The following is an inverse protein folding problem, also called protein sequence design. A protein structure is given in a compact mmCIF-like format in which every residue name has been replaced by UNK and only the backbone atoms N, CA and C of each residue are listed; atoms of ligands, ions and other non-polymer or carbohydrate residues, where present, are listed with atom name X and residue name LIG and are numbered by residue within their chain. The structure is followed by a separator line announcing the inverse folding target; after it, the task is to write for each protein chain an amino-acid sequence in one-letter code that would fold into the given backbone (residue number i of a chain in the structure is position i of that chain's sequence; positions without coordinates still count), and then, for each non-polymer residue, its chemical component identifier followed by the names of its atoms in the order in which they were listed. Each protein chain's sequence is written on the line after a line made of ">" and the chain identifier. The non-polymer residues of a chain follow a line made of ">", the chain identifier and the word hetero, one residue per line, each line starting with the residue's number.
data_IF_509105517345
#
_entry.id   IF_509105517345
#
_cell.length_a   1.000
_cell.length_b   1.000
_cell.length_c   1.000
_cell.angle_alpha   90.00
_cell.angle_beta   90.00
_cell.angle_gamma   90.00
#
_symmetry.space_group_name_H-M   'P 1'
#
loop_
_entity.id
_entity.type
_entity.pdbx_description
1 polymer ?
#
# COMPACT_ATOMS: atom_id res chain seq x y z
N UNK A 1 4.80 -11.26 -10.08
CA UNK A 1 5.94 -10.81 -9.70
C UNK A 1 6.36 -10.71 -7.86
N UNK A 2 5.31 -9.95 -7.37
CA UNK A 2 5.66 -10.19 -5.84
C UNK A 2 5.53 -11.58 -4.75
N UNK A 3 4.88 -12.26 -5.75
CA UNK A 3 4.44 -13.53 -5.03
C UNK A 3 5.87 -13.99 -5.00
N UNK A 4 6.54 -14.24 -6.16
CA UNK A 4 7.42 -15.19 -6.97
C UNK A 4 8.53 -14.46 -5.94
N UNK A 5 9.08 -13.15 -5.72
CA UNK A 5 9.95 -12.56 -5.19
C UNK A 5 10.44 -12.77 -3.89
N UNK A 6 9.16 -12.90 -3.18
CA UNK A 6 8.81 -13.29 -1.53
C UNK A 6 9.42 -14.77 -1.36
N UNK A 7 8.73 -15.99 -2.14
CA UNK A 7 9.56 -16.77 -2.61
C UNK A 7 10.53 -17.25 -2.96
N UNK A 8 11.50 -17.24 -3.67
CA UNK A 8 12.91 -16.70 -3.97
C UNK A 8 13.52 -16.50 -2.97
N UNK A 9 13.25 -15.44 -2.66
CA UNK A 9 14.53 -14.45 -1.81
C UNK A 9 14.54 -15.35 -1.02
N UNK A 10 15.89 -15.68 -1.04
CA UNK A 10 17.00 -16.62 0.47
C UNK A 10 17.04 -16.04 1.49
N UNK A 11 17.53 -14.75 1.30
CA UNK A 11 17.55 -13.78 2.85
C UNK A 11 16.88 -12.29 2.51
N UNK A 12 16.43 -11.62 3.37
CA UNK A 12 15.95 -10.24 3.09
C UNK A 12 14.12 -10.37 2.45
N UNK A 13 13.85 -11.44 3.32
CA UNK A 13 12.12 -11.53 3.09
C UNK A 13 11.22 -10.57 3.56
N UNK A 14 10.73 -9.19 3.03
CA UNK A 14 10.19 -8.61 3.30
C UNK A 14 8.68 -8.97 4.35
N UNK A 15 8.04 -10.07 3.66
CA UNK A 15 6.74 -10.52 4.18
C UNK A 15 5.57 -9.94 3.50
N UNK A 16 6.12 -9.61 2.42
CA UNK A 16 4.83 -9.41 1.46
C UNK A 16 3.07 -9.69 1.51
N UNK A 17 1.97 -8.82 1.56
CA UNK A 17 1.15 -9.48 1.00
C UNK A 17 0.73 -10.26 -0.01
N UNK A 18 1.54 -10.24 -1.17
CA UNK A 18 1.60 -11.06 -2.24
C UNK A 18 0.53 -10.42 -3.23
N UNK A 19 0.10 -9.45 -2.77
CA UNK A 19 -1.01 -8.58 -3.98
C UNK A 19 -0.69 -7.69 -4.88
N UNK A 20 0.57 -8.04 -5.17
CA UNK A 20 1.49 -6.98 -6.33
C UNK A 20 1.83 -5.46 -5.63
N UNK A 21 1.05 -4.98 -5.05
CA UNK A 21 1.43 -3.40 -4.36
C UNK A 21 3.29 -2.82 -4.59
N UNK A 22 4.14 -3.58 -4.03
CA UNK A 22 5.34 -2.93 -4.44
C UNK A 22 5.48 -3.21 -5.74
N UNK A 23 5.22 -3.97 -6.42
CA UNK A 23 5.49 -3.93 -8.54
C UNK A 23 4.63 -2.78 -9.01
N UNK A 24 3.80 -2.75 -8.24
CA UNK A 24 3.12 -1.32 -8.78
C UNK A 24 3.13 -0.04 -8.43
N UNK A 25 3.65 -0.26 -7.49
CA UNK A 25 4.21 1.52 -6.76
C UNK A 25 5.61 1.37 -8.15
N UNK A 26 6.51 0.63 -8.13
CA UNK A 26 7.75 0.32 -9.02
C UNK A 26 7.33 1.10 -10.13
N UNK A 27 6.09 0.66 -10.88
CA UNK A 27 5.54 1.14 -12.13
C UNK A 27 5.20 2.17 -12.46
N UNK A 28 4.51 2.49 -10.73
CA UNK A 28 4.12 4.20 -10.66
C UNK A 28 4.83 5.30 -10.86
N UNK A 29 6.25 4.73 -10.32
CA UNK A 29 7.63 5.54 -9.90
C UNK A 29 8.48 5.77 -11.41
N UNK A 30 8.33 4.63 -12.18
CA UNK A 30 8.76 4.57 -13.60
C UNK A 30 7.76 4.86 -14.42
N UNK A 31 6.45 5.21 -14.22
CA UNK A 31 5.53 6.02 -15.28
C UNK A 31 5.31 5.09 -15.96
N UNK A 32 5.01 3.80 -16.29
CA UNK A 32 4.83 3.34 -16.85
C UNK A 32 3.51 2.46 -16.01
N UNK A 33 3.06 2.82 -15.04
CA UNK A 33 1.72 2.24 -14.69
C UNK A 33 0.45 2.43 -15.21
N UNK A 34 -0.43 1.83 -15.06
CA UNK A 34 -2.12 2.06 -15.78
C UNK A 34 -2.82 2.65 -14.37
N UNK A 35 -3.58 3.51 -14.39
CA UNK A 35 -4.12 4.41 -13.36
C UNK A 35 -5.41 3.72 -13.58
N UNK A 36 -6.30 4.36 -12.78
CA UNK A 36 -7.71 4.09 -12.89
C UNK A 36 -8.76 4.61 -14.07
N UNK A 37 -8.17 5.69 -14.26
CA UNK A 37 -8.28 6.48 -15.38
C UNK A 37 -8.19 5.90 -16.66
N UNK A 38 -6.79 5.29 -16.88
CA UNK A 38 -6.93 4.27 -18.15
C UNK A 38 -7.77 3.89 -18.67
N UNK A 39 -8.37 3.13 -17.75
CA UNK A 39 -9.80 1.81 -17.58
C UNK A 39 -10.92 2.61 -18.77
N UNK A 40 -10.89 4.01 -18.53
CA UNK A 40 -11.86 4.57 -19.27
C UNK A 40 -11.38 5.03 -20.70
N UNK A 41 -9.67 5.63 -20.83
CA UNK A 41 -9.09 6.01 -21.98
C UNK A 41 -9.45 5.87 -23.27
N UNK A 42 -9.62 6.24 -24.15
CA UNK A 42 -9.86 5.56 -25.85
C UNK A 42 -7.80 5.14 -25.85
N UNK A 43 -7.14 5.56 -25.19
CA UNK A 43 -5.76 5.81 -25.44
C UNK A 43 -5.11 4.23 -24.01
N UNK A 44 -5.59 3.14 -24.09
CA UNK A 44 -5.74 2.55 -23.09
C UNK A 44 -4.55 1.56 -24.04
N UNK A 45 -5.20 1.01 -25.05
CA UNK A 45 -4.72 -0.31 -26.48
C UNK A 45 -3.23 0.76 -26.72
N UNK A 46 -2.97 1.84 -26.75
CA UNK A 46 -1.57 2.32 -26.93
C UNK A 46 -0.46 2.06 -26.15
N UNK A 47 -1.52 2.58 -24.71
CA UNK A 47 -0.24 2.42 -23.96
C UNK A 47 -0.06 1.30 -23.50
N UNK A 48 -0.79 -0.13 -23.80
CA UNK A 48 -0.36 -1.36 -23.17
C UNK A 48 0.85 -1.83 -24.49
N UNK A 49 0.90 -1.33 -25.40
CA UNK A 49 1.43 -1.67 -26.69
C UNK A 49 2.94 -1.05 -26.30
N UNK A 50 2.98 -0.27 -25.77
CA UNK A 50 4.51 0.20 -24.98
C UNK A 50 4.35 -0.83 -23.74
N UNK A 51 3.83 -0.89 -22.61
CA UNK A 51 4.13 -1.32 -21.67
C UNK A 51 4.35 -2.95 -21.40
N UNK A 52 3.12 -3.75 -22.21
CA UNK A 52 3.02 -4.86 -21.91
C UNK A 52 4.35 -5.54 -22.74
N UNK A 53 5.36 -5.15 -23.98
CA UNK A 53 6.40 -5.75 -24.34
C UNK A 53 7.26 -5.68 -23.43
N UNK A 54 7.71 -5.25 -22.22
CA UNK A 54 8.52 -4.60 -21.51
C UNK A 54 8.13 -5.66 -20.01
N UNK A 55 7.08 -5.74 -19.82
CA UNK A 55 6.66 -6.55 -18.75
C UNK A 55 6.40 -8.06 -19.17
N UNK A 56 6.44 -8.66 -20.53
CA UNK A 56 6.44 -9.48 -20.90
C UNK A 56 7.59 -10.08 -20.67
N UNK A 57 8.73 -9.48 -21.27
CA UNK A 57 9.98 -9.54 -21.30
C UNK A 57 10.99 -10.01 -20.07
N UNK A 58 10.14 -9.39 -19.03
CA UNK A 58 10.81 -9.08 -17.69
C UNK A 58 9.96 -10.95 -16.95
N UNK A 59 8.63 -10.63 -17.51
CA UNK A 59 7.94 -12.19 -16.89
C UNK A 59 8.56 -13.32 -17.31
N UNK A 60 8.81 -13.65 -18.15
CA UNK A 60 9.42 -14.62 -19.06
C UNK A 60 10.83 -14.94 -19.10
N UNK A 61 11.98 -13.64 -19.25
CA UNK A 61 13.34 -13.75 -18.67
C UNK A 61 14.02 -13.80 -17.24
N UNK A 62 13.33 -12.87 -16.59
CA UNK A 62 13.77 -12.88 -15.49
C UNK A 62 13.14 -13.69 -14.29
N UNK A 63 11.64 -14.08 -14.49
CA UNK A 63 10.89 -14.60 -13.61
C UNK A 63 10.62 -16.37 -14.01
N UNK A 64 10.67 -16.59 -15.24
CA UNK A 64 9.93 -17.73 -15.94
C UNK A 64 8.63 -17.67 -15.89
N UNK A 65 7.62 -16.73 -15.71
CA UNK A 65 6.52 -16.93 -15.71
C UNK A 65 5.70 -16.86 -17.45
N UNK A 66 4.56 -16.96 -17.48
CA UNK A 66 3.54 -16.84 -18.32
C UNK A 66 3.41 -15.35 -18.36
N UNK A 67 3.79 -15.35 -20.35
CA UNK A 67 3.34 -14.11 -20.55
C UNK A 67 1.92 -13.25 -21.13
N UNK A 68 1.18 -12.93 -21.10
CA UNK A 68 0.19 -12.33 -21.40
C UNK A 68 -0.03 -10.96 -22.96
N UNK A 69 -1.20 -11.76 -23.48
CA UNK A 69 -1.52 -11.18 -24.72
C UNK A 69 -2.51 -9.55 -24.49
N UNK A 70 -2.37 -8.82 -25.34
CA UNK A 70 -2.77 -7.49 -25.18
C UNK A 70 -4.59 -7.72 -24.94
N UNK A 71 -5.28 -8.56 -25.79
CA UNK A 71 -6.59 -8.77 -25.21
C UNK A 71 -6.86 -9.57 -24.47
N UNK A 72 -6.01 -10.53 -23.18
CA UNK A 72 -5.85 -10.88 -22.13
C UNK A 72 -5.92 -9.45 -21.41
N UNK A 73 -5.35 -8.87 -21.49
CA UNK A 73 -5.32 -7.74 -20.72
C UNK A 73 -6.39 -6.41 -20.93
N UNK A 74 -6.60 -6.36 -22.07
CA UNK A 74 -7.46 -5.37 -22.20
C UNK A 74 -9.05 -5.99 -22.02
N UNK A 75 -9.68 -7.09 -22.20
CA UNK A 75 -10.26 -8.05 -22.05
C UNK A 75 -10.27 -7.45 -20.13
N UNK A 76 -9.77 -7.82 -19.18
CA UNK A 76 -9.74 -7.60 -18.06
C UNK A 76 -9.64 -6.54 -17.80
N UNK A 77 -9.22 -5.06 -18.33
CA UNK A 77 -9.30 -3.56 -18.22
C UNK A 77 -10.53 -3.77 -18.55
N UNK A 78 -11.63 -3.99 -19.14
CA UNK A 78 -13.27 -3.60 -19.89
C UNK A 78 -13.75 -4.19 -18.48
N UNK A 79 -13.53 -5.50 -18.19
CA UNK A 79 -14.36 -6.12 -17.04
C UNK A 79 -14.37 -5.07 -15.52
N UNK A 80 -12.67 -4.72 -15.49
CA UNK A 80 -12.74 -3.66 -14.01
C UNK A 80 -13.08 -2.76 -14.28
N UNK A 81 -12.79 -1.83 -15.48
CA UNK A 81 -13.74 -0.43 -15.61
C UNK A 81 -15.24 -0.55 -15.72
N UNK A 82 -16.00 -1.87 -15.75
CA UNK A 82 -17.31 -1.78 -15.16
C UNK A 82 -17.77 -2.14 -14.07
N UNK A 83 -17.28 -2.62 -13.42
CA UNK A 83 -17.22 -3.04 -11.76
C UNK A 83 -16.94 -1.51 -11.17
N UNK A 84 -15.80 -1.02 -11.59
CA UNK A 84 -15.45 0.39 -10.82
C UNK A 84 -16.55 1.57 -11.14
N UNK A 85 -16.99 1.53 -12.38
CA UNK A 85 -17.38 3.05 -13.22
C UNK A 85 -18.44 3.59 -12.17
N UNK A 86 -19.54 2.95 -10.93
CA UNK A 86 -20.57 3.29 -10.08
C UNK A 86 -19.60 4.03 -9.22
N UNK A 87 -18.45 3.32 -8.73
CA UNK A 87 -17.56 4.18 -7.80
C UNK A 87 -16.49 5.42 -8.36
N UNK A 88 -16.22 5.59 -9.38
CA UNK A 88 -15.27 6.42 -10.44
C UNK A 88 -15.44 7.80 -9.85
N UNK A 89 -15.11 8.78 -9.02
CA UNK A 89 -14.98 9.99 -9.14
C UNK A 89 -13.65 10.75 -10.25
N UNK A 90 -14.49 11.08 -11.24
CA UNK A 90 -13.74 12.04 -12.38
C UNK A 90 -13.28 13.59 -12.43
N UNK A 91 -13.95 13.87 -10.82
CA UNK A 91 -14.11 15.31 -10.91
C UNK A 91 -13.38 15.14 -8.91
N UNK A 92 -12.74 14.41 -8.40
CA UNK A 92 -12.45 14.61 -7.39
C UNK A 92 -12.07 15.91 -6.57
N UNK A 93 -11.08 16.22 -7.33
CA UNK A 93 -10.32 18.02 -6.58
C UNK A 93 -11.90 18.79 -6.51
N UNK A 94 -12.80 18.91 -7.36
CA UNK A 94 -13.88 19.37 -7.16
C UNK A 94 -15.06 19.19 -6.02
N UNK A 95 -15.12 17.70 -5.44
CA UNK A 95 -15.67 17.38 -4.57
C UNK A 95 -14.72 17.98 -3.35
N UNK A 96 -13.90 17.87 -2.95
CA UNK A 96 -12.98 18.90 -2.09
C UNK A 96 -13.15 19.77 -1.92
N UNK A 97 -12.88 20.87 -3.03
CA UNK A 97 -13.17 22.36 -2.82
C UNK A 97 -14.46 22.65 -2.63
N UNK A 98 -15.40 22.04 -3.01
CA UNK A 98 -16.88 22.17 -2.37
C UNK A 98 -17.29 21.93 -1.27
N UNK A 99 -16.40 20.62 -1.07
CA UNK A 99 -16.96 20.48 0.50
C UNK A 99 -15.99 20.92 1.95
N UNK A 100 -15.22 22.05 1.59
CA UNK A 100 -13.84 23.29 1.70
C UNK A 100 -15.37 24.04 1.62
N UNK A 101 -15.61 25.05 0.37
CA UNK A 101 -15.96 26.12 0.35
C UNK A 101 -17.67 26.13 1.30
N UNK A 102 -18.02 24.72 1.27
CA UNK A 102 -19.45 24.66 2.12
C UNK A 102 -18.84 24.39 4.06
N UNK A 103 -17.60 24.17 3.83
CA UNK A 103 -17.26 24.50 5.30
C UNK A 103 -17.48 23.36 5.85
N UNK A 104 -17.40 22.14 5.35
CA UNK A 104 -17.65 20.52 5.70
C UNK A 104 -16.20 20.04 6.43
N UNK A 105 -16.35 18.95 7.36
CA UNK A 105 -15.04 18.12 8.10
C UNK A 105 -15.18 17.16 6.96
N UNK A 106 -13.61 17.10 6.71
CA UNK A 106 -13.04 16.02 5.74
C UNK A 106 -12.15 15.20 6.76
N UNK A 107 -12.53 13.86 6.36
CA UNK A 107 -11.55 13.19 6.95
C UNK A 107 -10.26 12.37 6.32
N UNK A 108 -9.50 12.32 6.50
CA UNK A 108 -8.16 11.34 5.41
C UNK A 108 -7.20 10.75 6.14
N UNK A 109 -8.35 8.59 6.19
CA UNK A 109 -8.15 8.11 6.84
C UNK A 109 -6.44 7.12 6.21
N UNK A 110 -5.57 7.32 6.63
CA UNK A 110 -4.45 6.23 6.28
C UNK A 110 -4.67 5.13 6.57
N UNK A 111 -3.70 4.14 6.66
CA UNK A 111 -3.36 2.45 6.89
C UNK A 111 -2.34 2.64 6.96
N UNK A 112 -1.96 0.97 7.72
CA UNK A 112 -0.35 0.47 7.68
C UNK A 112 0.00 1.51 9.33
N UNK A 113 1.02 2.00 9.13
CA UNK A 113 1.79 3.04 9.80
C UNK A 113 2.71 3.32 9.72
N UNK A 114 3.57 4.40 10.82
CA UNK A 114 4.34 5.25 10.80
C UNK A 114 5.21 4.83 10.21
N UNK A 115 6.18 3.43 11.47
CA UNK A 115 7.31 2.70 11.27
C UNK A 115 7.11 1.20 9.57
N UNK A 116 5.97 1.60 9.02
CA UNK A 116 6.09 1.05 7.46
C UNK A 116 6.08 2.49 6.80
N UNK A 117 6.27 3.22 6.90
CA UNK A 117 6.91 4.45 5.33
C UNK A 117 7.91 4.30 4.90
N UNK A 118 7.88 4.11 3.66
CA UNK A 118 9.22 4.31 2.52
C UNK A 118 10.17 5.02 2.63
N UNK A 119 10.10 6.01 3.50
CA UNK A 119 11.26 7.05 3.86
C UNK A 119 10.88 6.81 5.34
N UNK A 120 10.13 7.10 5.93
CA UNK A 120 10.23 7.26 7.85
C UNK A 120 10.36 6.07 8.32
N UNK A 121 10.13 4.72 7.90
CA UNK A 121 9.74 3.61 8.60
C UNK A 121 11.33 2.73 8.35
N UNK A 122 11.29 1.10 9.07
CA UNK A 122 12.49 0.78 8.93
C UNK A 122 12.92 0.03 7.69
N UNK A 123 12.83 0.77 7.13
CA UNK A 123 13.22 0.65 5.51
C UNK A 123 14.64 -0.96 6.13
N UNK A 124 14.47 -1.79 4.67
CA UNK A 124 13.48 -2.72 3.99
C UNK A 124 12.23 -2.99 4.17
N UNK A 125 12.12 -2.91 5.38
CA UNK A 125 10.69 -3.77 6.27
C UNK A 125 9.39 -3.00 6.16
N UNK A 126 9.24 -2.44 5.35
CA UNK A 126 7.96 -1.32 4.78
C UNK A 126 7.28 -1.57 3.44
N UNK A 127 5.85 -0.64 3.63
CA UNK A 127 4.85 -0.96 3.22
C UNK A 127 5.77 0.02 1.62
N UNK A 128 5.46 0.40 0.31
CA UNK A 128 5.83 1.06 -0.57
C UNK A 128 5.33 2.30 -0.98
N UNK A 129 4.66 2.57 0.10
CA UNK A 129 3.72 3.92 0.20
C UNK A 129 4.06 4.87 1.43
N UNK A 130 3.74 6.09 1.06
CA UNK A 130 3.45 7.12 2.75
C UNK A 130 2.60 6.82 3.45
N UNK A 131 1.94 6.45 4.46
CA UNK A 131 1.13 6.44 5.37
C UNK A 131 1.33 7.30 6.47
N UNK A 132 2.45 8.27 6.82
CA UNK A 132 2.37 9.44 7.20
C UNK A 132 1.39 10.40 6.71
N UNK A 133 1.42 11.58 8.13
CA UNK A 133 0.42 12.28 7.27
C UNK A 133 0.54 13.14 6.14
N UNK A 134 1.91 13.30 5.66
CA UNK A 134 1.92 13.85 4.86
C UNK A 134 1.84 12.80 3.01
N UNK A 135 0.87 11.96 3.28
CA UNK A 135 0.36 10.81 2.48
C UNK A 135 -0.71 11.74 1.75
N UNK A 136 -1.59 12.17 2.95
CA UNK A 136 -2.54 12.87 2.59
C UNK A 136 -2.74 13.80 1.55
N UNK A 137 -1.71 14.59 1.64
CA UNK A 137 -1.72 15.68 0.91
C UNK A 137 -1.00 14.63 -0.44
N UNK A 138 0.03 14.32 -0.91
CA UNK A 138 0.06 13.63 -1.85
C UNK A 138 -0.78 12.58 -2.61
N UNK A 139 -1.23 11.81 -2.06
CA UNK A 139 -2.87 10.78 -2.46
C UNK A 139 -3.46 11.67 -2.99
N UNK A 140 -4.07 12.78 -2.26
CA UNK A 140 -5.56 13.40 -2.66
C UNK A 140 -4.81 14.78 -3.41
N UNK A 141 -4.18 15.36 -3.70
CA UNK A 141 -3.48 16.65 -4.06
C UNK A 141 -3.72 17.76 -3.23
N UNK A 142 -4.35 17.39 -1.76
CA UNK A 142 -5.11 18.81 -0.89
C UNK A 142 -3.68 19.03 -0.43
N UNK A 143 -3.62 20.38 -0.66
CA UNK A 143 -2.71 21.35 -0.13
C UNK A 143 -2.23 21.22 1.28
N UNK A 144 -0.81 20.78 1.99
CA UNK A 144 -0.53 20.04 3.08
C UNK A 144 -0.73 21.41 4.31
N UNK A 145 -0.85 22.54 3.50
CA UNK A 145 -1.29 23.55 4.26
C UNK A 145 -2.69 23.83 4.61
N UNK A 146 -3.45 22.60 4.19
CA UNK A 146 -5.27 22.69 4.15
C UNK A 146 -5.51 21.82 4.85
N UNK A 147 -4.68 21.06 5.74
CA UNK A 147 -4.91 19.82 6.83
C UNK A 147 -4.24 20.60 8.18
N UNK A 148 -5.87 20.67 8.55
CA UNK A 148 -5.66 21.11 10.10
C UNK A 148 -5.12 20.46 11.34
N UNK A 149 -5.49 19.63 11.14
CA UNK A 149 -4.75 18.42 12.05
C UNK A 149 -4.76 17.06 11.77
N UNK A 150 -3.28 16.59 12.51
CA UNK A 150 -2.83 15.24 12.18
C UNK A 150 -3.14 14.27 13.37
N UNK A 151 -4.00 13.06 13.63
CA UNK A 151 -4.22 12.07 14.42
C UNK A 151 -3.52 11.21 14.60
N UNK A 152 -2.54 10.70 15.23
CA UNK A 152 -1.89 9.33 15.64
C UNK A 152 -2.60 8.69 16.20
N UNK A 153 -3.04 7.01 15.42
CA UNK A 153 -3.51 6.00 16.64
C UNK A 153 -3.33 5.26 16.79
N UNK A 154 -2.62 4.80 18.28
CA UNK A 154 -1.58 3.78 19.03
C UNK A 154 -2.45 2.87 19.68
N UNK A 155 -1.46 1.95 19.67
CA UNK A 155 -2.64 0.56 20.52
C UNK A 155 -1.89 0.81 21.60
N UNK A 156 -1.99 0.52 23.29
CA UNK A 156 -1.03 0.26 24.10
C UNK A 156 -0.13 -0.78 24.34
N UNK A 157 -0.14 -1.47 23.70
CA UNK A 157 1.00 -2.49 22.81
C UNK A 157 1.41 -2.31 21.36
N UNK A 158 2.73 -3.05 21.06
CA UNK A 158 3.05 -3.13 19.67
C UNK A 158 2.82 -4.13 18.88
N UNK A 159 2.22 -3.88 17.87
CA UNK A 159 2.49 -5.34 17.27
C UNK A 159 2.50 -4.96 15.37
N UNK A 160 3.96 -6.18 14.91
CA UNK A 160 4.12 -6.12 13.23
C UNK A 160 3.93 -7.17 13.10
N UNK A 161 3.38 -7.10 11.77
CA UNK A 161 3.73 -8.63 10.20
C UNK A 161 4.55 -8.61 9.79
N UNK A 162 4.87 -9.38 9.67
CA UNK A 162 6.67 -9.68 8.78
C UNK A 162 7.55 -9.68 9.56
N UNK A 163 8.39 -9.27 8.95
CA UNK A 163 9.88 -9.22 9.30
C UNK A 163 10.38 -8.15 9.85
N UNK A 164 11.50 -7.52 9.81
CA UNK A 164 12.12 -6.67 10.45
C UNK A 164 12.59 -6.48 12.03
N UNK A 165 13.07 -5.48 12.27
CA UNK A 165 13.25 -4.90 13.80
C UNK A 165 11.63 -4.85 14.81
N UNK A 166 12.02 -5.67 15.92
CA UNK A 166 10.97 -5.49 16.89
C UNK A 166 11.38 -5.38 18.33
N UNK A 167 12.13 -4.27 18.56
CA UNK A 167 12.98 -4.20 20.28
C UNK A 167 11.80 -4.75 21.18
N UNK A 168 11.24 -4.32 21.51
CA UNK A 168 9.94 -5.03 22.38
C UNK A 168 9.14 -6.09 22.27
N UNK A 169 9.45 -7.07 21.32
CA UNK A 169 8.87 -7.95 20.88
C UNK A 169 8.51 -9.24 22.03
N UNK A 170 7.69 -9.40 22.61
CA UNK A 170 7.39 -10.91 23.36
C UNK A 170 7.62 -12.08 23.15
N UNK A 171 8.37 -12.67 23.32
CA UNK A 171 7.93 -14.56 22.19
C UNK A 171 7.78 -15.10 23.24
N UNK A 172 7.10 -15.01 24.45
CA UNK A 172 6.65 -15.69 25.57
C UNK A 172 5.18 -16.16 25.57
N UNK A 173 4.91 -16.28 26.85
CA UNK A 173 3.10 -17.26 27.06
C UNK A 173 2.40 -15.58 27.06
N UNK A 174 2.98 -14.33 27.60
CA UNK A 174 2.66 -12.94 28.02
C UNK A 174 2.56 -12.36 26.38
N UNK A 175 3.31 -12.51 25.26
CA UNK A 175 3.33 -12.23 23.92
C UNK A 175 2.30 -13.01 23.09
N UNK A 176 2.04 -14.36 23.46
CA UNK A 176 1.08 -15.41 23.15
C UNK A 176 -1.00 -14.57 23.22
N UNK A 177 -0.41 -14.53 24.63
CA UNK A 177 -2.02 -14.13 25.50
C UNK A 177 -2.47 -12.68 24.61
N UNK A 178 -1.71 -11.84 24.63
CA UNK A 178 -1.57 -10.15 23.54
C UNK A 178 -2.36 -10.72 22.36
N UNK A 179 -1.76 -12.08 22.35
CA UNK A 179 -2.10 -11.61 20.67
C UNK A 179 -3.35 -12.61 19.86
N UNK A 180 -3.73 -13.69 20.85
CA UNK A 180 -5.14 -14.32 21.30
C UNK A 180 -6.05 -13.67 21.45
N UNK A 181 -6.49 -12.71 22.98
CA UNK A 181 -7.05 -11.88 23.32
C UNK A 181 -7.10 -10.69 22.12
N UNK A 182 -6.22 -9.81 21.97
CA UNK A 182 -6.01 -8.73 20.95
C UNK A 182 -6.86 -9.19 19.43
N UNK A 183 -7.22 -10.90 19.18
CA UNK A 183 -7.17 -10.63 18.17
C UNK A 183 -5.98 -10.79 16.95
N UNK A 184 -4.87 -10.78 17.53
CA UNK A 184 -4.13 -10.28 16.27
C UNK A 184 -3.19 -10.80 15.17
N UNK A 185 -3.94 -11.19 14.16
CA UNK A 185 -3.74 -11.35 12.89
C UNK A 185 -4.13 -10.40 11.06
N UNK A 186 -3.58 -10.88 10.64
CA UNK A 186 -3.52 -9.88 9.75
C UNK A 186 -4.70 -9.88 8.85
N UNK A 187 -5.55 -8.60 8.61
CA UNK A 187 -6.72 -8.84 7.55
C UNK A 187 -6.98 -9.66 6.84
N UNK A 188 -5.80 -9.38 5.96
CA UNK A 188 -5.93 -9.71 4.17
C UNK A 188 -5.06 -10.87 4.04
N UNK A 189 -4.18 -11.47 5.15
CA UNK A 189 -3.37 -12.81 4.85
C UNK A 189 -3.66 -13.54 5.97
N UNK A 190 -4.85 -13.56 7.10
CA UNK A 190 -4.84 -14.34 8.11
C UNK A 190 -3.42 -14.81 8.89
N UNK A 191 -2.02 -13.95 8.47
CA UNK A 191 -0.81 -13.87 9.61
C UNK A 191 -1.06 -14.01 10.82
N UNK A 192 -0.39 -14.46 11.97
CA UNK A 192 -0.88 -14.23 12.91
C UNK A 192 0.74 -12.46 13.11
N UNK A 193 0.24 -11.81 14.08
CA UNK A 193 1.04 -10.45 13.96
C UNK A 193 2.07 -11.03 15.27
N UNK A 194 3.25 -10.60 15.30
CA UNK A 194 3.72 -10.44 16.71
C UNK A 194 3.97 -9.55 17.53
N UNK A 195 3.40 -9.45 18.90
CA UNK A 195 3.61 -8.96 19.81
C UNK A 195 4.50 -8.23 20.38
N UNK A 196 4.37 -6.79 21.23
CA UNK A 196 5.40 -6.99 22.35
C UNK A 196 4.92 -5.50 22.89
N UNK A 197 5.64 -4.84 24.13
CA UNK A 197 5.36 -3.97 24.69
C UNK A 197 5.28 -2.71 23.95
N UNK A 198 4.47 -1.73 24.53
CA UNK A 198 4.23 -0.67 23.67
C UNK A 198 5.89 0.04 23.55
N UNK A 199 6.22 0.39 22.61
CA UNK A 199 7.58 1.16 22.36
C UNK A 199 7.84 2.51 22.58
N UNK A 200 7.53 3.30 23.88
CA UNK A 200 7.80 4.50 23.91
C UNK A 200 8.79 5.23 23.07
N UNK A 201 9.99 4.84 22.93
CA UNK A 201 10.92 5.59 21.51
C UNK A 201 10.30 5.61 20.17
N UNK A 202 9.86 4.53 19.76
CA UNK A 202 9.28 4.61 18.75
C UNK A 202 7.94 5.77 18.47
N UNK A 203 7.28 5.20 19.30
CA UNK A 203 6.01 5.94 19.97
C UNK A 203 6.35 7.76 19.84
N UNK A 204 7.68 8.13 20.33
CA UNK A 204 8.23 9.81 20.14
C UNK A 204 8.88 9.85 19.18
N UNK A 205 9.30 8.95 17.97
CA UNK A 205 9.98 9.20 16.72
C UNK A 205 8.52 9.08 15.90
N UNK A 206 7.66 8.55 16.24
CA UNK A 206 6.16 8.82 15.53
C UNK A 206 5.39 10.25 15.43
N UNK A 207 5.60 11.04 16.48
CA UNK A 207 4.96 11.87 16.54
C UNK A 207 5.97 13.19 16.41
N UNK A 208 6.83 13.37 15.38
CA UNK A 208 7.92 14.63 15.48
C UNK A 208 7.17 14.59 13.70
#
# INVERSE_FOLDING_TARGET
>A
VDGYSEDTAKKGKIGTTKKGIGPTYTDKMARIGLKIQDLYSPELSEKLDIILPIKNKTLKEVYGLKTYTKEEVLALCKKYAEIFRPYVCFDWQKVLEDAKRDKKAILFEGAQGVMLDIDYGTYPFVTSSNPIGGGAATGSGYGPTMIDEVIGVAKAYVTRVGEGPFVTELTDETGIKIREIGHECGVTTGRPRRCGWFDAVTMKYAVL
#
